data_IF_228905501142
#
_entry.id   IF_228905501142
#
_cell.length_a   1.000
_cell.length_b   1.000
_cell.length_c   1.000
_cell.angle_alpha   90.00
_cell.angle_beta   90.00
_cell.angle_gamma   90.00
#
_symmetry.space_group_name_H-M   'P 1'
#
loop_
_entity.id
_entity.type
_entity.pdbx_description
1 polymer ?
#
# COMPACT_ATOMS: atom_id res chain seq x y z
N UNK A 1 -1.76 9.33 -5.86
CA UNK A 1 -1.33 8.00 -5.85
C UNK A 1 -1.04 7.58 -7.93
N UNK A 2 -1.78 8.59 -8.48
CA UNK A 2 -1.43 8.34 -10.21
C UNK A 2 -0.11 9.52 -10.36
N UNK A 3 0.01 10.23 -10.13
CA UNK A 3 1.28 11.20 -10.35
C UNK A 3 2.61 10.50 -10.00
N UNK A 4 2.68 9.35 -9.07
CA UNK A 4 4.02 8.51 -8.79
C UNK A 4 3.63 7.23 -9.11
N UNK A 5 2.56 6.83 -10.17
CA UNK A 5 2.29 5.35 -10.62
C UNK A 5 1.79 5.55 -11.80
N UNK A 6 1.79 4.42 -12.41
CA UNK A 6 1.68 4.17 -13.63
C UNK A 6 -0.50 4.05 -13.71
N UNK A 7 -1.07 4.90 -14.16
CA UNK A 7 -2.72 4.64 -13.72
C UNK A 7 -3.06 3.77 -14.93
N UNK A 8 -2.50 3.51 -15.98
CA UNK A 8 -2.88 3.32 -17.57
C UNK A 8 -3.61 1.82 -17.24
N UNK A 9 -3.38 0.76 -16.46
CA UNK A 9 -4.13 -0.02 -16.46
C UNK A 9 -5.42 -0.33 -15.85
N UNK A 10 -5.11 0.76 -14.87
CA UNK A 10 -6.61 0.98 -13.79
C UNK A 10 -7.08 1.64 -14.39
N UNK A 11 -7.01 2.52 -15.23
CA UNK A 11 -8.23 3.54 -15.64
C UNK A 11 -8.58 2.60 -17.18
N UNK A 12 -8.06 2.32 -17.81
CA UNK A 12 -8.63 1.18 -18.76
C UNK A 12 -10.02 -0.20 -18.20
N UNK A 13 -9.69 -0.31 -16.78
CA UNK A 13 -10.36 -1.28 -16.41
C UNK A 13 -11.41 -0.31 -15.79
N UNK A 14 -11.27 0.42 -15.51
CA UNK A 14 -12.14 1.29 -14.92
C UNK A 14 -13.22 1.93 -16.05
N UNK A 15 -13.05 2.00 -16.61
CA UNK A 15 -13.32 2.62 -18.34
C UNK A 15 -14.23 1.36 -18.83
N UNK A 16 -13.47 0.24 -19.14
CA UNK A 16 -14.73 -0.70 -19.60
C UNK A 16 -16.01 -0.83 -18.60
N UNK A 17 -15.75 -0.42 -17.21
CA UNK A 17 -16.85 -0.22 -16.24
C UNK A 17 -17.85 0.64 -16.06
N UNK A 18 -17.54 2.06 -17.22
CA UNK A 18 -18.30 2.78 -17.48
C UNK A 18 -18.08 3.92 -16.30
N UNK A 19 -16.50 3.91 -15.75
CA UNK A 19 -16.02 4.79 -14.58
C UNK A 19 -14.98 5.64 -15.34
N UNK A 20 -15.01 6.60 -14.44
CA UNK A 20 -13.95 8.26 -15.34
C UNK A 20 -12.69 8.23 -14.20
N UNK A 21 -11.79 8.94 -14.55
CA UNK A 21 -10.64 8.93 -14.43
C UNK A 21 -10.64 10.08 -12.84
N UNK A 22 -11.66 10.44 -12.82
CA UNK A 22 -11.79 11.17 -11.31
C UNK A 22 -12.75 10.00 -10.16
N UNK A 23 -13.34 9.00 -10.70
CA UNK A 23 -14.20 8.18 -10.25
C UNK A 23 -12.68 6.82 -9.78
N UNK A 24 -12.10 6.70 -10.21
CA UNK A 24 -10.42 6.47 -10.11
C UNK A 24 -9.59 6.80 -9.34
N UNK A 25 -9.38 8.41 -9.14
CA UNK A 25 -9.34 9.15 -7.98
C UNK A 25 -9.93 8.82 -6.96
N UNK A 26 -11.23 8.71 -6.53
CA UNK A 26 -12.28 9.05 -5.47
C UNK A 26 -12.13 7.39 -5.21
N UNK A 27 -12.25 6.43 -5.93
CA UNK A 27 -12.05 4.73 -5.38
C UNK A 27 -10.85 4.66 -4.74
N UNK A 28 -9.51 5.12 -5.46
CA UNK A 28 -8.33 4.99 -4.69
C UNK A 28 -8.03 5.51 -3.52
N UNK A 29 -8.63 6.83 -2.81
CA UNK A 29 -9.09 7.45 -1.74
C UNK A 29 -9.71 6.75 -0.95
N UNK A 30 -10.43 5.39 -1.31
CA UNK A 30 -11.03 4.54 0.07
C UNK A 30 -10.22 3.40 0.94
N UNK A 31 -8.68 3.62 -0.17
CA UNK A 31 -7.96 2.71 0.29
C UNK A 31 -6.92 3.81 1.47
N UNK A 32 -7.25 4.77 2.01
CA UNK A 32 -6.57 6.05 2.97
C UNK A 32 -6.63 5.70 4.66
N UNK A 33 -7.89 4.78 4.37
CA UNK A 33 -8.43 4.28 5.58
C UNK A 33 -8.87 2.52 5.64
N UNK A 34 -8.15 1.76 6.13
CA UNK A 34 -7.98 0.22 5.80
C UNK A 34 -6.95 -0.68 6.82
N UNK A 35 -7.78 -1.48 6.80
CA UNK A 35 -7.02 -2.95 7.07
C UNK A 35 -6.25 -3.63 6.07
N UNK A 36 -5.10 -4.39 6.28
CA UNK A 36 -4.41 -4.84 5.28
C UNK A 36 -3.50 -5.67 5.94
N UNK A 37 -3.62 -7.27 6.07
CA UNK A 37 -2.75 -8.04 5.99
C UNK A 37 -1.12 -7.77 5.99
N UNK A 38 -0.65 -8.36 7.12
CA UNK A 38 0.89 -7.55 6.97
C UNK A 38 1.78 -8.29 5.47
N UNK A 39 1.45 -9.82 5.15
CA UNK A 39 1.53 -10.45 3.96
C UNK A 39 1.72 -9.70 2.72
N UNK A 40 0.94 -8.61 2.52
CA UNK A 40 1.18 -7.62 1.21
C UNK A 40 2.49 -6.44 1.47
N UNK A 41 2.70 -6.40 2.40
CA UNK A 41 3.35 -5.23 2.74
C UNK A 41 5.25 -6.05 3.53
N UNK A 42 5.14 -7.13 4.08
CA UNK A 42 6.36 -7.82 4.41
C UNK A 42 7.45 -7.63 3.68
N UNK A 43 7.35 -8.09 2.03
CA UNK A 43 8.45 -7.97 1.16
C UNK A 43 9.02 -6.17 0.79
N UNK A 44 7.90 -5.22 1.13
CA UNK A 44 8.19 -3.86 0.50
C UNK A 44 8.75 -2.91 2.04
N UNK A 45 8.64 -3.93 3.16
CA UNK A 45 9.12 -3.52 4.54
C UNK A 45 10.65 -4.22 4.68
N UNK A 46 11.03 -5.43 4.04
CA UNK A 46 12.14 -5.79 4.53
C UNK A 46 13.37 -5.97 3.68
N UNK A 47 12.08 -6.15 2.47
CA UNK A 47 13.18 -7.15 1.49
C UNK A 47 12.83 -6.63 0.02
N UNK A 48 12.95 -5.54 -0.36
CA UNK A 48 12.42 -4.80 -1.22
C UNK A 48 13.00 -5.53 -2.67
N UNK A 49 13.07 -5.79 -3.23
CA UNK A 49 13.63 -6.82 -4.69
C UNK A 49 14.37 -7.11 -4.78
N UNK A 50 14.63 -7.99 -2.82
CA UNK A 50 16.16 -9.20 -2.85
C UNK A 50 16.59 -8.27 -2.24
N UNK A 51 16.78 -6.42 -1.61
CA UNK A 51 17.70 -6.28 -1.36
C UNK A 51 17.96 -6.47 0.15
N UNK A 52 17.24 -6.75 1.17
CA UNK A 52 17.19 -6.90 2.23
C UNK A 52 16.99 -5.34 3.15
N UNK A 53 16.43 -4.70 1.84
CA UNK A 53 15.53 -3.15 2.79
C UNK A 53 14.72 -2.90 2.16
N UNK A 54 14.11 -1.95 2.87
CA UNK A 54 12.68 -1.29 2.94
C UNK A 54 12.50 -0.91 1.06
N UNK A 55 11.50 -0.48 1.02
CA UNK A 55 11.25 0.23 -0.25
C UNK A 55 11.40 1.59 -0.12
N UNK A 56 12.74 2.43 -0.64
CA UNK A 56 13.18 3.95 -0.79
C UNK A 56 11.55 4.91 -0.76
N UNK A 57 10.38 4.20 -1.41
CA UNK A 57 9.43 4.71 -2.00
C UNK A 57 8.44 5.15 -0.56
N UNK A 58 8.60 4.07 0.65
CA UNK A 58 7.77 4.16 1.60
C UNK A 58 8.25 5.58 2.31
N UNK A 59 7.27 6.35 3.04
CA UNK A 59 7.96 7.46 3.89
C UNK A 59 8.12 6.55 5.15
N UNK A 60 9.10 7.19 5.73
CA UNK A 60 10.02 6.82 7.08
C UNK A 60 8.98 7.00 7.88
N UNK A 61 8.00 7.86 8.38
CA UNK A 61 6.98 7.92 9.19
C UNK A 61 6.14 6.19 9.45
N UNK A 62 5.80 5.86 7.94
CA UNK A 62 4.73 4.80 7.84
C UNK A 62 5.24 3.73 7.71
N UNK A 63 7.03 3.59 7.18
CA UNK A 63 7.59 2.69 7.14
C UNK A 63 7.66 2.05 9.03
N UNK A 64 7.84 3.08 9.97
CA UNK A 64 7.68 2.56 11.42
C UNK A 64 6.67 1.96 12.29
N UNK A 65 5.83 3.06 11.34
CA UNK A 65 4.83 2.50 12.36
C UNK A 65 3.87 0.98 11.95
N UNK A 66 4.48 0.65 10.56
CA UNK A 66 4.04 -0.51 9.68
C UNK A 66 5.25 -1.91 10.24
N UNK A 67 6.11 -1.37 10.37
CA UNK A 67 6.90 -2.00 11.19
C UNK A 67 6.61 -2.58 12.94
N UNK A 68 6.32 -1.83 13.32
CA UNK A 68 5.94 -1.99 14.74
C UNK A 68 4.49 -2.55 14.94
N UNK A 69 3.86 -2.45 13.74
CA UNK A 69 2.11 -3.42 13.28
C UNK A 69 2.57 -5.08 13.05
N UNK A 70 3.79 -4.97 11.91
CA UNK A 70 3.78 -6.09 11.26
C UNK A 70 5.79 -6.38 11.14
N UNK A 71 5.83 -6.97 12.49
CA UNK A 71 7.46 -7.37 12.83
C UNK A 71 8.11 -8.66 11.97
N UNK A 72 9.54 -8.50 11.46
CA UNK A 72 9.57 -9.69 10.61
C UNK A 72 10.18 -10.79 11.11
N UNK A 73 10.09 -11.18 11.98
CA UNK A 73 9.76 -12.50 12.78
C UNK A 73 8.72 -12.77 13.66
N UNK A 74 7.71 -13.98 13.86
CA UNK A 74 7.65 -14.34 15.12
C UNK A 74 5.98 -13.40 15.27
N UNK A 75 5.69 -12.71 13.69
CA UNK A 75 4.22 -12.04 13.95
C UNK A 75 3.46 -12.91 13.03
N UNK A 76 2.25 -12.97 13.39
CA UNK A 76 0.92 -13.90 12.91
C UNK A 76 1.20 -12.98 11.32
N UNK A 77 1.22 -13.50 10.20
CA UNK A 77 0.68 -13.13 9.11
C UNK A 77 -1.00 -12.68 8.75
N UNK A 78 -1.58 -12.81 9.81
CA UNK A 78 -3.14 -11.97 9.80
C UNK A 78 -3.18 -11.51 10.57
N UNK A 79 -1.94 -10.50 10.90
CA UNK A 79 -1.90 -9.70 11.93
C UNK A 79 -2.22 -8.64 10.44
N UNK A 80 -3.29 -7.68 10.81
CA UNK A 80 -4.31 -6.26 10.15
C UNK A 80 -3.15 -5.47 10.40
N UNK A 81 -2.48 -4.74 9.67
CA UNK A 81 -1.81 -3.27 9.78
C UNK A 81 -2.98 -2.41 9.38
N UNK A 82 -3.27 -1.07 10.48
CA UNK A 82 -4.31 -0.72 10.11
C UNK A 82 -3.04 0.47 9.42
N UNK A 83 -3.71 1.15 7.89
CA UNK A 83 -2.51 2.09 7.36
C UNK A 83 -3.07 3.54 8.29
N UNK A 84 -1.92 3.67 8.25
CA UNK A 84 -1.98 5.38 9.32
C UNK A 84 -2.83 6.06 8.44
N UNK A 85 -3.53 7.22 9.41
CA UNK A 85 -4.15 8.38 8.53
C UNK A 85 -3.00 9.19 8.10
N UNK A 86 -2.63 9.35 6.86
CA UNK A 86 -1.97 10.38 6.01
C UNK A 86 -2.77 11.82 6.33
N UNK A 87 -2.91 12.61 7.63
CA UNK A 87 -3.47 13.85 7.78
C UNK A 87 -3.38 14.92 6.39
#
# INVERSE_FOLDING_TARGET
>A
MCCKFNCRPANQLFNSKGLTLDDLVVLFGAHTIGFAHCKHFLNQLYDYQGTKKSDPTIDPRLLKALRMSCPHFGGNADIVAVTPHIP
#
